data_IF_893544772880
#
_entry.id   IF_893544772880
#
_cell.length_a   1.000
_cell.length_b   1.000
_cell.length_c   1.000
_cell.angle_alpha   90.00
_cell.angle_beta   90.00
_cell.angle_gamma   90.00
#
_symmetry.space_group_name_H-M   'P 1'
#
loop_
_entity.id
_entity.type
_entity.pdbx_description
1 polymer ?
#
# COMPACT_ATOMS: atom_id res chain seq x y z
N UNK A 1 6.84 5.06 47.69
CA UNK A 1 5.56 4.60 47.24
C UNK A 1 6.19 4.84 45.36
N UNK A 2 6.38 3.82 44.98
CA UNK A 2 6.51 3.88 43.73
C UNK A 2 6.00 3.54 42.43
N UNK A 3 5.36 4.36 41.76
CA UNK A 3 4.62 3.87 40.75
C UNK A 3 4.88 3.73 39.50
N UNK A 4 4.90 2.31 39.08
CA UNK A 4 5.36 2.03 37.67
C UNK A 4 4.98 2.24 36.58
N UNK A 5 5.65 3.14 35.88
CA UNK A 5 4.99 4.04 34.87
C UNK A 5 4.65 3.06 33.36
N UNK A 6 3.28 2.44 32.98
CA UNK A 6 3.33 2.01 31.87
C UNK A 6 3.86 2.21 30.74
N UNK A 7 4.97 1.55 30.25
CA UNK A 7 5.32 1.45 29.10
C UNK A 7 4.58 0.56 27.64
N UNK A 8 3.70 1.36 27.34
CA UNK A 8 2.84 1.74 25.92
C UNK A 8 4.19 0.73 24.78
N UNK A 9 3.76 -0.78 25.14
CA UNK A 9 4.43 -1.29 23.59
C UNK A 9 4.10 -0.90 22.63
N UNK A 10 4.71 -0.67 22.10
CA UNK A 10 3.96 0.17 20.77
C UNK A 10 4.58 -1.44 20.16
N UNK A 11 3.50 -2.10 19.82
CA UNK A 11 3.51 -3.33 18.81
C UNK A 11 3.92 -2.91 17.16
N UNK A 12 5.16 -3.08 16.92
CA UNK A 12 5.84 -2.75 15.89
C UNK A 12 5.05 -3.61 14.80
N UNK A 13 4.19 -3.61 14.35
CA UNK A 13 3.57 -4.01 13.38
C UNK A 13 4.43 -4.29 11.93
N UNK A 14 5.18 -4.84 12.30
CA UNK A 14 5.92 -6.43 10.88
C UNK A 14 5.25 -6.18 9.86
N UNK A 15 5.87 -5.82 8.80
CA UNK A 15 5.58 -5.83 7.85
C UNK A 15 4.92 -7.71 7.41
N UNK A 16 3.48 -7.67 6.56
CA UNK A 16 3.20 -9.00 7.28
C UNK A 16 3.72 -10.62 6.26
N UNK A 17 4.88 -9.84 5.25
CA UNK A 17 5.41 -10.40 4.74
C UNK A 17 7.43 -10.29 4.80
N UNK A 18 7.58 -11.75 5.13
CA UNK A 18 9.10 -11.62 5.53
C UNK A 18 10.16 -11.34 4.43
N UNK A 19 10.21 -9.89 4.55
CA UNK A 19 11.43 -9.93 3.52
C UNK A 19 12.74 -10.19 3.08
N UNK A 20 13.09 -11.38 4.44
CA UNK A 20 14.61 -12.03 4.27
C UNK A 20 13.90 -13.26 2.94
N UNK A 21 12.70 -13.57 2.39
CA UNK A 21 12.14 -14.42 1.43
C UNK A 21 12.42 -14.11 0.11
N UNK A 22 12.42 -12.50 0.19
CA UNK A 22 12.63 -12.26 -1.45
C UNK A 22 13.94 -12.01 -2.28
N UNK A 23 14.44 -13.19 -3.01
CA UNK A 23 15.43 -13.37 -3.70
C UNK A 23 15.45 -11.99 -4.77
N UNK A 24 16.38 -11.36 -4.67
CA UNK A 24 16.61 -10.22 -6.20
C UNK A 24 17.03 -10.94 -7.24
N UNK A 25 15.48 -11.53 -7.70
CA UNK A 25 15.30 -11.33 -9.18
C UNK A 25 15.50 -10.26 -9.87
N UNK A 26 16.62 -10.28 -10.98
CA UNK A 26 16.95 -9.93 -11.93
C UNK A 26 16.44 -8.43 -12.55
N UNK A 27 17.81 -8.05 -12.91
CA UNK A 27 17.94 -6.58 -13.23
C UNK A 27 17.35 -6.13 -14.57
N UNK A 28 15.82 -6.02 -14.68
CA UNK A 28 14.72 -5.37 -15.33
C UNK A 28 14.90 -4.16 -15.13
N UNK A 29 15.45 -3.23 -15.51
CA UNK A 29 15.39 -1.38 -15.32
C UNK A 29 14.01 -1.04 -14.58
N UNK A 30 13.84 -1.77 -13.41
CA UNK A 30 13.20 -0.97 -12.70
C UNK A 30 12.79 0.61 -12.25
N UNK A 31 12.01 1.20 -12.49
CA UNK A 31 11.59 2.67 -11.51
C UNK A 31 12.37 2.98 -10.83
N UNK A 32 12.80 2.06 -9.75
CA UNK A 32 13.79 2.35 -8.91
C UNK A 32 15.40 2.60 -8.92
N UNK A 33 15.44 1.99 -10.17
CA UNK A 33 17.38 1.75 -10.71
C UNK A 33 17.75 3.18 -10.67
N UNK A 34 17.25 4.15 -11.48
CA UNK A 34 17.76 5.56 -11.44
C UNK A 34 17.98 6.63 -10.17
N UNK A 35 17.02 5.98 -9.36
CA UNK A 35 16.40 6.68 -7.89
C UNK A 35 17.75 5.85 -6.88
N UNK A 36 18.06 4.85 -6.70
CA UNK A 36 18.94 3.98 -6.21
C UNK A 36 20.73 5.10 -6.07
N UNK A 37 21.09 4.57 -8.12
CA UNK A 37 22.16 5.10 -8.39
C UNK A 37 22.22 6.54 -8.15
N UNK A 38 21.27 7.60 -8.31
CA UNK A 38 21.98 8.63 -7.72
C UNK A 38 21.93 8.77 -5.80
N UNK A 39 20.97 8.42 -5.44
CA UNK A 39 20.86 8.24 -3.65
C UNK A 39 22.15 7.15 -3.59
N UNK A 40 23.07 6.35 -3.93
CA UNK A 40 24.11 6.07 -3.46
C UNK A 40 25.47 6.21 -4.31
N UNK A 41 25.41 6.28 -5.10
CA UNK A 41 26.69 6.97 -6.53
C UNK A 41 25.96 8.23 -6.60
N UNK A 42 25.32 9.45 -6.57
CA UNK A 42 25.40 10.48 -7.42
C UNK A 42 25.17 10.45 -8.55
N UNK A 43 25.09 9.26 -9.50
CA UNK A 43 24.80 9.27 -10.94
C UNK A 43 23.57 10.15 -11.23
N UNK A 44 23.84 10.71 -12.00
CA UNK A 44 22.41 11.51 -12.47
C UNK A 44 22.85 11.02 -14.41
N UNK A 45 21.51 11.21 -15.05
CA UNK A 45 21.71 11.09 -16.46
C UNK A 45 21.71 12.02 -16.94
N UNK A 46 22.27 11.58 -18.43
CA UNK A 46 22.69 12.72 -19.54
C UNK A 46 21.83 13.97 -19.78
N UNK A 47 21.44 14.84 -19.44
CA UNK A 47 21.05 15.98 -20.20
C UNK A 47 20.27 16.78 -18.70
N UNK A 48 20.33 17.99 -18.50
CA UNK A 48 19.95 19.15 -17.64
C UNK A 48 18.50 18.71 -16.74
N UNK A 49 17.71 18.46 -17.52
CA UNK A 49 16.63 18.19 -17.80
C UNK A 49 16.08 16.67 -16.91
N UNK A 50 16.59 15.98 -17.12
CA UNK A 50 16.60 14.71 -17.04
C UNK A 50 17.23 14.67 -15.61
N UNK A 51 18.49 15.35 -15.22
CA UNK A 51 19.04 15.13 -14.03
C UNK A 51 18.35 15.94 -12.93
N UNK A 52 17.32 17.07 -13.32
CA UNK A 52 16.47 17.95 -12.61
C UNK A 52 15.57 17.20 -11.60
N UNK A 53 15.35 16.76 -12.76
CA UNK A 53 13.86 15.98 -12.54
C UNK A 53 13.98 14.64 -11.72
N UNK A 54 15.39 14.06 -11.97
CA UNK A 54 15.77 13.10 -10.99
C UNK A 54 16.06 13.71 -9.40
N UNK A 55 16.59 14.99 -9.67
CA UNK A 55 16.90 15.15 -8.09
C UNK A 55 15.69 15.19 -7.13
N UNK A 56 14.40 16.08 -7.94
CA UNK A 56 13.33 16.75 -7.27
C UNK A 56 12.66 15.09 -7.22
N UNK A 57 12.81 14.00 -7.65
CA UNK A 57 12.20 13.21 -7.39
C UNK A 57 12.60 12.40 -6.30
N UNK A 58 13.82 12.26 -6.04
CA UNK A 58 14.49 11.32 -5.39
C UNK A 58 14.92 11.97 -3.71
N UNK A 59 14.20 13.49 -3.67
CA UNK A 59 14.50 14.73 -2.30
C UNK A 59 13.35 13.63 -1.80
N UNK A 60 12.31 13.19 -2.19
CA UNK A 60 11.19 12.32 -1.61
C UNK A 60 11.16 10.69 -0.88
N UNK A 61 12.69 10.03 -1.30
CA UNK A 61 12.74 9.29 -1.17
C UNK A 61 14.13 9.11 -0.37
N UNK A 62 14.48 7.83 0.33
CA UNK A 62 15.61 7.25 1.40
C UNK A 62 15.92 6.21 0.77
N UNK A 63 17.60 5.83 1.13
CA UNK A 63 18.54 4.69 0.91
C UNK A 63 18.12 4.03 1.97
N UNK A 64 17.95 2.72 2.73
CA UNK A 64 17.65 2.53 4.13
C UNK A 64 18.47 1.45 3.92
N UNK A 65 19.80 0.79 4.25
CA UNK A 65 20.16 -0.46 3.85
C UNK A 65 19.82 -0.79 2.47
N UNK A 66 20.72 -0.12 1.61
CA UNK A 66 20.30 -0.84 0.17
C UNK A 66 18.73 -0.73 -0.16
N UNK A 67 17.27 -0.48 0.63
CA UNK A 67 16.38 -0.68 0.32
C UNK A 67 15.88 0.76 -0.02
N UNK A 68 15.02 1.04 -1.28
CA UNK A 68 14.37 2.11 -1.40
C UNK A 68 13.43 2.39 -0.51
N UNK A 69 12.81 3.72 0.31
CA UNK A 69 11.50 4.10 0.47
C UNK A 69 11.59 5.06 0.43
N UNK A 70 10.26 5.51 0.01
CA UNK A 70 9.15 6.83 -0.09
C UNK A 70 8.99 7.58 1.19
N UNK A 71 9.28 8.56 1.39
CA UNK A 71 9.03 9.42 3.00
C UNK A 71 7.18 9.63 2.66
N UNK A 72 6.09 9.16 3.67
CA UNK A 72 4.84 9.44 3.91
C UNK A 72 5.04 11.08 4.37
N UNK A 73 3.55 11.29 4.10
CA UNK A 73 3.11 12.57 4.78
C UNK A 73 3.41 12.63 6.45
N UNK A 74 3.05 11.72 6.92
CA UNK A 74 3.14 11.76 8.60
C UNK A 74 4.38 10.61 9.37
N UNK A 75 5.25 10.35 8.12
CA UNK A 75 6.27 9.50 8.55
C UNK A 75 6.02 7.91 9.21
N UNK A 76 5.36 7.27 7.57
CA UNK A 76 5.69 5.83 8.06
C UNK A 76 6.60 5.98 6.41
N UNK A 77 7.98 5.47 6.78
CA UNK A 77 8.43 5.10 5.50
C UNK A 77 8.07 4.09 4.79
N UNK A 78 7.73 4.05 3.24
CA UNK A 78 6.90 3.03 2.41
C UNK A 78 7.82 2.54 1.42
N UNK A 79 7.91 1.35 1.49
CA UNK A 79 8.89 0.63 1.14
C UNK A 79 8.73 0.27 -0.37
N UNK A 80 9.41 0.61 -1.20
CA UNK A 80 9.47 0.83 -2.42
C UNK A 80 9.51 -0.92 -3.47
N UNK A 81 8.66 -1.02 -4.41
CA UNK A 81 8.39 -2.31 -4.60
C UNK A 81 8.61 -2.20 -6.08
N UNK A 82 9.37 -2.93 -7.02
CA UNK A 82 9.51 -3.34 -8.32
C UNK A 82 8.47 -4.41 -8.74
N UNK A 83 7.91 -4.41 -10.17
CA UNK A 83 6.69 -4.96 -10.64
C UNK A 83 6.33 -6.10 -10.38
N UNK A 84 7.22 -6.76 -10.16
CA UNK A 84 7.11 -8.50 -9.81
C UNK A 84 6.24 -8.48 -8.11
N UNK A 85 7.33 -7.82 -7.27
CA UNK A 85 6.99 -7.73 -5.90
C UNK A 85 5.75 -6.81 -5.70
N UNK A 86 5.53 -6.11 -6.74
CA UNK A 86 3.78 -4.73 -6.38
C UNK A 86 2.84 -5.77 -6.89
N UNK A 87 2.80 -6.96 -7.76
CA UNK A 87 1.74 -7.80 -8.30
C UNK A 87 1.60 -8.22 -7.35
N UNK A 88 3.18 -9.22 -6.67
CA UNK A 88 2.53 -10.36 -5.25
C UNK A 88 2.12 -9.72 -4.56
N UNK A 89 2.02 -9.10 -3.60
CA UNK A 89 1.68 -7.94 -2.77
C UNK A 89 0.21 -7.64 -2.60
N UNK A 90 0.14 -7.45 -4.12
CA UNK A 90 -1.23 -6.49 -4.39
C UNK A 90 -1.89 -8.16 -4.21
N UNK A 91 -1.71 -8.81 -5.02
CA UNK A 91 -2.33 -10.46 -4.64
C UNK A 91 -2.71 -10.75 -3.19
N UNK A 92 -1.86 -10.56 -2.40
CA UNK A 92 -1.79 -11.07 -1.15
C UNK A 92 -2.43 -10.40 -0.70
N UNK A 93 -2.31 -9.05 -0.57
CA UNK A 93 -3.42 -8.20 0.03
C UNK A 93 -4.78 -8.13 -0.25
N UNK A 94 -5.16 -8.68 -1.32
CA UNK A 94 -6.54 -8.71 -2.24
C UNK A 94 -7.27 -9.51 -2.01
N UNK A 95 -6.75 -11.31 -2.22
CA UNK A 95 -6.84 -11.96 -2.07
C UNK A 95 -6.63 -13.35 -1.05
N UNK A 96 -5.47 -12.89 0.03
CA UNK A 96 -4.92 -13.73 1.03
C UNK A 96 -5.71 -13.68 2.30
N UNK A 97 -5.38 -13.96 3.50
CA UNK A 97 -6.55 -14.69 4.37
C UNK A 97 -7.07 -13.73 4.81
N UNK A 98 -6.64 -12.54 4.72
CA UNK A 98 -7.20 -11.26 5.15
C UNK A 98 -7.77 -10.16 4.42
N UNK A 99 -8.11 -10.94 2.88
CA UNK A 99 -8.29 -10.33 1.74
C UNK A 99 -9.37 -10.23 1.56
N UNK A 100 -10.62 -9.50 1.48
CA UNK A 100 -12.04 -9.22 1.23
C UNK A 100 -12.41 -8.70 -0.04
N UNK A 101 -12.00 -8.77 -1.17
CA UNK A 101 -12.14 -8.33 -2.73
C UNK A 101 -12.37 -6.84 -2.42
N UNK A 102 -11.62 -5.99 -1.69
CA UNK A 102 -12.36 -4.49 -1.34
C UNK A 102 -11.85 -3.85 -3.00
N UNK A 103 -12.58 -3.04 -2.88
CA UNK A 103 -12.67 -2.30 -4.52
C UNK A 103 -10.80 -1.39 -4.34
N UNK A 104 -10.69 -1.17 -5.74
CA UNK A 104 -9.41 -0.42 -5.60
C UNK A 104 -8.97 0.12 -4.82
N UNK A 105 -9.71 1.54 -4.33
CA UNK A 105 -9.64 2.31 -3.33
C UNK A 105 -9.09 1.86 -2.19
N UNK A 106 -10.29 1.11 -1.30
CA UNK A 106 -9.80 0.36 -0.02
C UNK A 106 -8.58 -0.56 -0.77
N UNK A 107 -8.49 -1.19 -1.91
CA UNK A 107 -6.88 -1.98 -1.54
C UNK A 107 -5.31 -0.91 -1.47
N UNK A 108 -5.36 -0.10 -2.18
CA UNK A 108 -4.59 0.97 -2.22
C UNK A 108 -4.35 1.85 -0.57
N UNK A 109 -5.18 1.64 -0.22
CA UNK A 109 -5.69 2.28 1.35
C UNK A 109 -4.83 0.83 2.58
N UNK A 110 -4.85 -0.25 1.57
CA UNK A 110 -4.70 -1.59 2.77
C UNK A 110 -2.99 -1.45 2.46
N UNK A 111 -2.73 -1.50 0.85
CA UNK A 111 -1.05 -1.47 0.49
C UNK A 111 -0.58 -0.12 0.84
N UNK A 112 -1.20 1.19 1.59
CA UNK A 112 -0.08 1.95 2.05
C UNK A 112 0.01 1.87 3.68
N UNK A 113 -1.25 1.12 3.88
CA UNK A 113 -1.19 0.66 5.73
C UNK A 113 -0.35 -0.61 5.74
N UNK A 114 0.24 -1.46 4.93
CA UNK A 114 1.13 -2.24 4.91
C UNK A 114 2.40 -1.66 4.53
N UNK A 115 2.60 -0.35 4.07
CA UNK A 115 4.04 0.20 3.96
C UNK A 115 4.40 -0.03 2.64
N UNK A 116 3.50 -0.30 1.37
CA UNK A 116 4.20 -0.55 0.19
C UNK A 116 4.06 0.69 -0.76
N UNK A 117 4.78 0.86 -1.67
CA UNK A 117 4.47 2.04 -2.49
C UNK A 117 5.01 1.60 -3.96
N UNK A 118 4.82 1.75 -5.13
CA UNK A 118 4.99 2.14 -6.17
C UNK A 118 4.29 3.04 -7.24
N UNK A 119 4.90 3.69 -8.15
CA UNK A 119 4.40 4.61 -8.72
C UNK A 119 3.28 4.70 -9.43
N UNK A 120 2.69 3.52 -10.21
CA UNK A 120 1.35 3.38 -11.01
C UNK A 120 0.79 2.24 -9.48
N UNK A 121 0.55 2.47 -8.98
CA UNK A 121 -0.58 1.25 -7.57
C UNK A 121 -1.60 1.55 -7.55
N UNK A 122 -2.16 3.41 -8.17
CA UNK A 122 -3.10 3.26 -7.93
C UNK A 122 -4.12 2.80 -9.22
N UNK A 123 -3.12 2.91 -10.44
CA UNK A 123 -3.60 2.31 -11.99
C UNK A 123 -4.01 0.64 -11.54
N UNK A 124 -2.73 0.00 -11.08
CA UNK A 124 -2.89 -1.43 -11.23
C UNK A 124 -3.38 -1.85 -10.34
N UNK A 125 -3.75 -1.37 -9.33
CA UNK A 125 -4.71 -2.11 -8.18
C UNK A 125 -6.06 -1.45 -8.47
N UNK A 126 -6.48 -0.44 -9.93
CA UNK A 126 -8.10 -0.38 -10.38
C UNK A 126 -8.04 -1.64 -11.66
N UNK A 127 -6.89 -1.62 -12.56
CA UNK A 127 -6.71 -2.63 -13.16
C UNK A 127 -7.09 -4.17 -13.05
N UNK A 128 -6.17 -4.34 -11.74
CA UNK A 128 -6.69 -5.82 -10.91
C UNK A 128 -7.72 -6.02 -10.76
N UNK A 129 -8.41 -4.96 -9.97
CA UNK A 129 -9.98 -4.94 -9.13
C UNK A 129 -10.83 -5.36 -10.15
N UNK A 130 -10.94 -4.67 -11.75
CA UNK A 130 -11.61 -4.97 -12.87
C UNK A 130 -11.15 -6.13 -13.54
N UNK A 131 -10.14 -6.67 -12.95
CA UNK A 131 -10.04 -8.15 -13.45
C UNK A 131 -10.35 -9.41 -12.41
N UNK A 132 -11.18 -8.97 -11.56
CA UNK A 132 -11.15 -9.98 -10.31
C UNK A 132 -12.63 -10.69 -10.65
N UNK A 133 -13.07 -11.56 -10.82
CA UNK A 133 -14.43 -11.94 -10.69
C UNK A 133 -15.06 -11.61 -9.61
N UNK A 134 -14.60 -11.93 -8.19
CA UNK A 134 -15.47 -12.26 -7.13
C UNK A 134 -15.49 -10.54 -7.09
N UNK A 135 -15.12 -9.81 -7.38
CA UNK A 135 -15.03 -8.26 -7.21
C UNK A 135 -16.03 -8.09 -8.12
N UNK A 136 -16.57 -8.24 -9.35
CA UNK A 136 -17.36 -8.21 -10.54
C UNK A 136 -18.90 -8.72 -10.03
N UNK A 137 -18.69 -9.66 -9.47
CA UNK A 137 -20.00 -10.36 -8.88
C UNK A 137 -20.48 -9.54 -7.84
N UNK A 138 -19.56 -9.34 -7.05
CA UNK A 138 -20.01 -8.21 -5.57
C UNK A 138 -20.17 -6.99 -6.30
N UNK A 139 -19.77 -6.16 -7.40
CA UNK A 139 -20.04 -5.37 -7.28
C UNK A 139 -21.79 -4.67 -8.23
N UNK A 140 -22.16 -5.56 -8.49
CA UNK A 140 -23.86 -5.90 -9.06
C UNK A 140 -24.16 -5.72 -7.75
N UNK A 141 -24.18 -5.46 -6.73
CA UNK A 141 -25.21 -5.38 -5.89
C UNK A 141 -25.45 -3.60 -5.94
N UNK A 142 -26.98 -3.79 -6.68
CA UNK A 142 -27.78 -2.33 -6.74
C UNK A 142 -27.88 -1.98 -5.62
N UNK A 143 -27.62 -0.96 -4.79
CA UNK A 143 -28.12 -0.55 -3.75
C UNK A 143 -29.38 -0.50 -3.85
N UNK A 144 -30.17 -0.87 -3.37
CA UNK A 144 -31.73 -0.95 -2.88
C UNK A 144 -31.79 0.45 -2.38
N UNK A 145 -33.08 0.85 -2.58
CA UNK A 145 -33.18 2.37 -2.15
C UNK A 145 -33.41 2.20 -0.23
N UNK A 146 -32.93 2.69 0.71
CA UNK A 146 -33.51 2.68 1.98
C UNK A 146 -35.26 2.34 2.26
N UNK A 147 -35.14 0.97 2.59
CA UNK A 147 -36.67 0.85 3.04
C UNK A 147 -37.00 1.86 4.30
N UNK A 148 -38.29 2.24 3.98
CA UNK A 148 -38.94 3.17 4.82
C UNK A 148 -39.14 3.03 5.95
N UNK A 149 -38.58 3.44 6.75
CA UNK A 149 -38.75 2.48 8.18
C UNK A 149 -39.97 2.91 9.05
N UNK A 150 -40.88 2.04 8.61
CA UNK A 150 -42.39 2.15 9.39
C UNK A 150 -42.13 1.71 10.90
N UNK A 151 -42.60 2.78 11.47
CA UNK A 151 -43.18 3.12 12.88
C UNK A 151 -43.77 1.87 13.81
N UNK A 152 -42.79 1.19 14.74
CA UNK A 152 -43.80 0.22 15.34
C UNK A 152 -44.21 1.02 16.50
N UNK A 153 -45.76 1.05 15.97
CA UNK A 153 -46.89 1.78 16.54
C UNK A 153 -47.03 1.01 17.99
N UNK A 154 -46.97 -0.81 18.01
CA UNK A 154 -47.29 -1.33 19.05
C UNK A 154 -46.84 -0.96 20.05
N UNK A 155 -47.12 -1.12 21.67
CA UNK A 155 -46.59 -1.00 22.90
C UNK A 155 -45.53 -2.26 23.16
N UNK A 156 -44.56 -1.68 23.68
CA UNK A 156 -43.41 -2.31 24.13
C UNK A 156 -43.67 -3.36 24.75
N UNK A 157 -43.79 -4.75 25.09
CA UNK A 157 -44.37 -6.05 25.50
C UNK A 157 -44.22 -6.55 27.40
N UNK A 158 -43.09 -5.12 27.66
CA UNK A 158 -42.29 -5.25 28.95
C UNK A 158 -42.60 -3.47 29.55
N UNK A 159 -43.80 -2.87 29.02
CA UNK A 159 -44.32 -1.95 30.05
C UNK A 159 -44.50 -2.69 31.14
#
# INVERSE_FOLDING_TARGET
MVIPGNVLSFVQLSPLIDPSNMQEIGSDSSWTTPLVSYLRDGVLPDGKEAARKLKVQAARFVLIKDVLYKRGFSRPYLRCLGTEEADYVMREVHEGICGNHSGSRSLVHKLVRARYYWPTMQKDAEAYVRACDKCQRCSNIVRQPTEELTPLTAPWPFA
#
